data_IF_181556044360
#
_entry.id   IF_181556044360
#
_cell.length_a   1.000
_cell.length_b   1.000
_cell.length_c   1.000
_cell.angle_alpha   90.00
_cell.angle_beta   90.00
_cell.angle_gamma   90.00
#
_symmetry.space_group_name_H-M   'P 1'
#
loop_
_entity.id
_entity.type
_entity.pdbx_description
1 polymer ?
#
# COMPACT_ATOMS: atom_id res chain seq x y z
N UNK A 1 4.57 28.01 21.91
CA UNK A 1 3.43 27.06 21.29
C UNK A 1 3.38 27.36 19.71
N UNK A 2 3.42 28.98 19.10
CA UNK A 2 3.52 28.92 17.86
C UNK A 2 5.12 29.70 17.63
N UNK A 3 5.73 29.83 18.51
CA UNK A 3 7.16 30.46 18.25
C UNK A 3 8.32 30.04 18.49
N UNK A 4 8.36 28.28 18.99
CA UNK A 4 9.02 27.32 19.12
C UNK A 4 8.97 26.45 17.57
N UNK A 5 7.77 26.37 17.24
CA UNK A 5 7.68 26.40 15.17
C UNK A 5 8.38 27.06 14.64
N UNK A 6 8.06 28.05 14.51
CA UNK A 6 8.61 29.26 14.02
C UNK A 6 10.28 29.11 14.07
N UNK A 7 11.17 28.60 15.17
CA UNK A 7 12.22 28.68 15.29
C UNK A 7 12.86 27.25 14.77
N UNK A 8 12.41 26.28 14.67
CA UNK A 8 12.76 24.77 14.05
C UNK A 8 12.84 24.92 12.86
N UNK A 9 11.64 25.87 12.17
CA UNK A 9 11.62 26.14 9.90
C UNK A 9 13.17 26.46 9.93
N UNK A 10 13.39 28.01 10.99
CA UNK A 10 14.37 28.82 10.79
C UNK A 10 15.93 28.00 10.87
N UNK A 11 15.70 26.96 11.61
CA UNK A 11 17.08 26.11 12.01
C UNK A 11 17.33 24.82 10.78
N UNK A 12 16.22 24.85 10.31
CA UNK A 12 16.52 23.78 9.52
C UNK A 12 16.94 24.25 7.58
N UNK A 13 16.55 25.53 7.29
CA UNK A 13 16.64 26.75 6.65
C UNK A 13 18.43 26.87 6.23
N UNK A 14 18.74 27.10 7.54
CA UNK A 14 20.35 27.39 7.94
C UNK A 14 21.32 26.34 7.82
N UNK A 15 20.46 25.21 8.35
CA UNK A 15 21.08 24.05 7.95
C UNK A 15 21.40 23.20 6.48
N UNK A 16 20.16 23.60 5.54
CA UNK A 16 20.00 23.29 4.25
C UNK A 16 21.30 24.26 3.38
N UNK A 17 21.55 25.47 3.98
CA UNK A 17 22.59 26.42 3.23
C UNK A 17 23.91 26.11 3.51
N UNK A 18 24.24 25.51 4.22
CA UNK A 18 25.72 24.96 4.73
C UNK A 18 26.14 23.43 4.12
N UNK A 19 25.40 23.16 3.03
CA UNK A 19 25.90 21.58 2.38
C UNK A 19 25.23 21.93 1.12
N UNK A 20 26.26 22.28 0.79
CA UNK A 20 26.09 23.21 -0.99
C UNK A 20 27.42 22.87 -1.28
N UNK A 21 28.03 22.05 -1.70
CA UNK A 21 28.80 21.42 -2.89
C UNK A 21 28.82 20.02 -3.60
N UNK A 22 28.06 19.94 -4.44
CA UNK A 22 28.48 19.99 -6.60
C UNK A 22 29.20 18.38 -6.97
N UNK A 23 28.56 18.04 -8.03
CA UNK A 23 28.09 18.53 -8.93
C UNK A 23 27.39 17.43 -9.83
N UNK A 24 26.26 17.86 -10.68
CA UNK A 24 26.16 18.04 -11.77
C UNK A 24 25.99 16.31 -12.95
N UNK A 25 24.47 16.20 -13.23
CA UNK A 25 24.43 15.87 -14.12
C UNK A 25 22.89 17.07 -15.21
N UNK A 26 23.14 18.03 -15.82
CA UNK A 26 22.25 18.24 -16.92
C UNK A 26 21.51 17.79 -17.71
N UNK A 27 19.91 18.50 -17.97
CA UNK A 27 18.88 18.65 -18.89
C UNK A 27 17.92 17.80 -19.15
N UNK A 28 16.74 17.76 -19.56
CA UNK A 28 15.92 19.04 -19.58
C UNK A 28 14.16 18.38 -19.31
N UNK A 29 13.53 19.61 -19.03
CA UNK A 29 12.63 19.04 -18.94
C UNK A 29 11.68 18.95 -20.45
N UNK A 30 11.39 17.13 -19.94
CA UNK A 30 10.36 16.80 -21.19
C UNK A 30 9.36 15.77 -20.63
N UNK A 31 8.28 15.80 -20.65
CA UNK A 31 7.25 15.19 -20.64
C UNK A 31 7.47 13.96 -21.36
N UNK A 32 6.89 12.95 -20.29
CA UNK A 32 7.08 11.65 -20.76
C UNK A 32 6.04 10.53 -19.16
N UNK A 33 4.50 11.56 -19.85
CA UNK A 33 4.16 9.98 -20.30
C UNK A 33 3.53 9.31 -18.98
N UNK A 34 2.71 9.30 -18.14
CA UNK A 34 1.52 8.45 -17.75
C UNK A 34 2.26 7.02 -16.91
N UNK A 35 3.37 7.49 -16.17
CA UNK A 35 3.66 6.33 -15.13
C UNK A 35 2.87 6.22 -14.04
N UNK A 36 1.55 5.65 -14.17
CA UNK A 36 0.68 5.21 -13.23
C UNK A 36 1.22 5.16 -11.96
N UNK A 37 1.63 6.35 -11.05
CA UNK A 37 2.18 6.28 -10.23
C UNK A 37 1.31 5.45 -8.65
N UNK A 38 0.92 4.46 -8.73
CA UNK A 38 0.42 3.47 -8.28
C UNK A 38 0.25 3.32 -6.23
N UNK A 39 1.07 4.56 -5.92
CA UNK A 39 1.60 5.18 -4.86
C UNK A 39 0.72 5.81 -4.01
N UNK A 40 -0.15 6.39 -4.68
CA UNK A 40 -1.20 6.94 -3.62
C UNK A 40 -2.70 6.30 -3.28
N UNK A 41 -2.41 5.18 -4.04
CA UNK A 41 -3.28 3.79 -3.13
C UNK A 41 -2.98 3.10 -1.99
N UNK A 42 -2.07 2.77 -2.04
CA UNK A 42 -0.73 2.55 -0.89
C UNK A 42 -1.36 2.76 0.29
N UNK A 43 -1.80 1.88 0.92
CA UNK A 43 -1.98 2.09 3.05
C UNK A 43 -3.57 2.70 2.69
N UNK A 44 -4.41 3.05 1.50
CA UNK A 44 -5.79 3.26 1.16
C UNK A 44 -6.81 1.79 2.14
N UNK A 45 -7.67 2.22 2.99
CA UNK A 45 -8.36 1.29 3.64
C UNK A 45 -9.74 0.50 2.62
N UNK A 46 -9.58 -0.23 2.50
CA UNK A 46 -10.57 -1.11 1.37
C UNK A 46 -11.20 -1.98 2.73
N UNK A 47 -12.77 -2.48 1.32
CA UNK A 47 -13.62 -3.62 2.24
C UNK A 47 -13.47 -4.89 0.68
N UNK A 48 -11.87 -5.78 1.14
CA UNK A 48 -11.28 -6.89 0.59
C UNK A 48 -12.39 -8.11 0.58
N UNK A 49 -12.88 -8.69 -0.41
CA UNK A 49 -13.21 -10.36 -0.27
C UNK A 49 -12.23 -11.64 0.36
N UNK A 50 -13.06 -12.08 0.75
CA UNK A 50 -11.89 -13.31 1.24
C UNK A 50 -12.77 -15.12 0.48
N UNK A 51 -12.08 -15.30 -0.66
CA UNK A 51 -12.42 -16.65 -0.76
C UNK A 51 -11.65 -17.85 -0.46
N UNK A 52 -11.12 -17.60 0.66
CA UNK A 52 -10.80 -18.85 1.31
C UNK A 52 -11.23 -19.49 2.52
N UNK A 53 -12.36 -18.62 2.77
CA UNK A 53 -13.47 -18.73 3.85
C UNK A 53 -14.45 -19.54 2.97
N UNK A 54 -14.70 -20.73 3.90
CA UNK A 54 -15.28 -21.79 2.78
C UNK A 54 -16.86 -21.40 2.93
N UNK A 55 -17.26 -19.78 3.30
CA UNK A 55 -18.59 -19.59 3.58
C UNK A 55 -19.00 -18.57 2.39
N UNK A 56 -19.97 -18.20 2.45
CA UNK A 56 -20.82 -16.95 1.50
C UNK A 56 -19.22 -15.95 1.61
N UNK A 57 -18.83 -15.14 0.56
CA UNK A 57 -17.83 -14.48 -0.05
C UNK A 57 -17.99 -13.15 1.07
N UNK A 58 -17.32 -13.22 2.25
CA UNK A 58 -17.49 -11.96 2.96
C UNK A 58 -16.53 -10.48 2.74
N UNK A 59 -16.84 -9.81 2.57
CA UNK A 59 -15.88 -8.23 2.42
C UNK A 59 -15.46 -8.14 4.25
N UNK A 60 -13.89 -7.85 4.34
CA UNK A 60 -13.41 -7.70 5.34
C UNK A 60 -12.63 -6.35 5.03
N UNK A 61 -12.37 -5.71 6.59
CA UNK A 61 -11.59 -4.40 6.36
C UNK A 61 -10.03 -4.71 6.04
N UNK A 62 -9.65 -4.15 4.64
CA UNK A 62 -8.34 -4.54 4.56
C UNK A 62 -7.31 -3.48 4.59
N UNK A 63 -6.07 -3.20 3.80
CA UNK A 63 -5.41 -2.00 3.33
C UNK A 63 -4.88 -2.67 2.06
N UNK A 64 -4.39 -1.79 1.67
CA UNK A 64 -3.99 -1.88 0.38
C UNK A 64 -2.36 -1.86 0.36
N UNK A 65 -1.61 -2.89 -0.16
CA UNK A 65 -0.37 -2.91 0.14
C UNK A 65 0.51 -2.55 -1.09
N UNK A 66 0.03 -3.13 -2.39
CA UNK A 66 0.55 -3.05 -3.72
C UNK A 66 -0.58 -2.95 -4.69
N UNK A 67 -0.65 -1.80 -5.75
CA UNK A 67 -1.15 -2.18 -6.65
C UNK A 67 -0.96 -3.06 -7.96
N UNK A 68 -0.98 -4.26 -8.66
CA UNK A 68 0.27 -4.78 -9.30
C UNK A 68 -0.97 -4.46 -10.90
N UNK A 69 -0.08 -3.85 -11.90
CA UNK A 69 -0.56 -3.85 -13.06
C UNK A 69 -0.96 -4.82 -13.60
N UNK A 70 -1.82 -4.68 -14.46
CA UNK A 70 -2.20 -5.93 -15.96
C UNK A 70 -1.30 -6.19 -16.13
N UNK A 71 -0.99 -8.18 -15.89
CA UNK A 71 0.04 -8.81 -16.91
C UNK A 71 -0.54 -9.14 -18.06
N UNK A 72 -0.37 -8.62 -19.46
CA UNK A 72 0.04 -7.88 -21.19
C UNK A 72 -0.49 -9.31 -21.56
N UNK A 73 -0.90 -10.56 -20.58
CA UNK A 73 -1.10 -11.64 -21.17
C UNK A 73 -2.17 -12.43 -21.27
N UNK A 74 -3.21 -12.12 -20.55
CA UNK A 74 -4.80 -12.31 -20.57
C UNK A 74 -6.02 -11.22 -20.93
N UNK A 75 -6.79 -11.61 -22.20
CA UNK A 75 -7.78 -10.54 -22.23
C UNK A 75 -9.12 -10.12 -21.05
N UNK A 76 -9.59 -9.00 -20.74
CA UNK A 76 -10.10 -8.64 -19.64
C UNK A 76 -10.05 -9.04 -18.02
N UNK A 77 -8.76 -9.22 -18.09
CA UNK A 77 -8.62 -9.16 -16.62
C UNK A 77 -7.72 -7.54 -15.88
N UNK A 78 -9.10 -6.50 -15.39
CA UNK A 78 -8.37 -5.38 -14.76
C UNK A 78 -7.58 -5.24 -13.76
N UNK A 79 -7.34 -3.62 -13.38
CA UNK A 79 -6.02 -3.71 -12.16
C UNK A 79 -6.38 -4.72 -10.93
N UNK A 80 -5.13 -5.11 -10.57
CA UNK A 80 -5.70 -6.00 -9.32
C UNK A 80 -4.30 -5.77 -8.63
N UNK A 81 -5.05 -5.18 -6.77
CA UNK A 81 -4.32 -5.03 -5.47
C UNK A 81 -4.13 -6.30 -4.56
N UNK A 82 -3.14 -6.13 -4.11
CA UNK A 82 -2.73 -6.93 -2.95
C UNK A 82 -3.08 -6.19 -1.55
N UNK A 83 -3.47 -6.75 -0.93
CA UNK A 83 -4.39 -5.97 0.45
C UNK A 83 -4.23 -7.03 1.49
N UNK A 84 -3.86 -6.33 2.91
CA UNK A 84 -3.72 -6.96 3.86
C UNK A 84 -5.05 -6.37 4.94
N UNK A 85 -5.64 -7.88 5.43
CA UNK A 85 -6.64 -7.21 6.17
C UNK A 85 -6.40 -6.75 7.90
N UNK A 86 -7.13 -6.13 8.06
CA UNK A 86 -6.96 -5.23 9.22
C UNK A 86 -7.11 -6.09 10.41
N UNK A 87 -8.23 -6.39 10.45
CA UNK A 87 -8.64 -7.19 11.19
C UNK A 87 -9.33 -8.52 11.24
N UNK A 88 -8.30 -9.33 11.49
CA UNK A 88 -7.91 -10.77 11.29
C UNK A 88 -8.91 -11.87 11.61
N UNK A 89 -10.20 -12.51 11.43
CA UNK A 89 -10.78 -13.38 11.87
C UNK A 89 -10.85 -14.85 12.28
N UNK A 90 -9.70 -15.10 11.36
CA UNK A 90 -8.91 -16.44 10.92
C UNK A 90 -7.27 -16.35 11.20
N UNK A 91 -6.11 -17.07 11.35
CA UNK A 91 -4.87 -17.39 11.45
C UNK A 91 -4.52 -17.24 9.88
N UNK A 92 -5.17 -17.84 8.72
CA UNK A 92 -4.84 -17.26 7.40
C UNK A 92 -5.07 -15.72 7.07
N UNK A 93 -5.86 -15.05 7.72
CA UNK A 93 -6.56 -13.42 7.73
C UNK A 93 -4.98 -12.66 8.01
N UNK A 94 -4.59 -13.27 9.06
CA UNK A 94 -3.40 -12.14 10.00
C UNK A 94 -2.33 -12.35 9.30
N UNK A 95 -1.59 -10.95 8.93
CA UNK A 95 -0.57 -10.39 8.24
C UNK A 95 0.98 -11.39 9.02
N UNK A 96 1.84 -12.29 7.60
CA UNK A 96 3.03 -12.68 8.76
C UNK A 96 3.75 -11.68 8.82
N UNK A 97 4.71 -11.72 9.82
CA UNK A 97 5.49 -10.27 9.71
C UNK A 97 6.95 -10.74 9.69
N UNK A 98 7.01 -12.50 9.49
CA UNK A 98 8.26 -12.47 8.97
C UNK A 98 8.10 -11.93 7.20
N UNK A 99 6.82 -12.15 6.55
CA UNK A 99 7.28 -11.24 4.98
C UNK A 99 7.08 -10.13 5.03
N UNK A 100 6.43 -9.54 5.69
CA UNK A 100 6.64 -8.18 6.27
C UNK A 100 8.17 -7.32 6.36
N UNK A 101 8.67 -8.23 7.29
CA UNK A 101 10.39 -8.23 7.29
C UNK A 101 11.24 -8.74 6.00
N UNK A 102 10.42 -9.55 5.11
CA UNK A 102 11.36 -10.55 4.03
C UNK A 102 12.01 -11.75 4.14
N UNK A 103 12.01 -11.72 5.19
CA UNK A 103 12.61 -13.19 5.96
C UNK A 103 12.01 -14.38 5.74
N UNK A 104 10.27 -14.03 5.38
CA UNK A 104 9.78 -15.79 5.33
C UNK A 104 10.37 -16.83 4.04
N UNK A 105 10.46 -18.32 4.97
CA UNK A 105 10.81 -19.43 3.88
C UNK A 105 9.32 -20.05 3.86
N UNK A 106 8.28 -19.68 4.03
CA UNK A 106 7.20 -20.78 3.86
C UNK A 106 6.15 -20.53 2.83
N UNK A 107 6.60 -18.93 2.16
CA UNK A 107 5.84 -18.70 0.94
C UNK A 107 4.20 -18.91 1.09
N UNK A 108 3.40 -19.51 0.13
CA UNK A 108 2.01 -19.66 -0.15
C UNK A 108 1.76 -20.91 0.70
N UNK A 109 2.89 -21.28 1.33
CA UNK A 109 2.74 -22.61 2.75
C UNK A 109 3.16 -21.93 4.41
N UNK A 110 2.57 -21.00 4.43
CA UNK A 110 2.76 -19.94 5.68
C UNK A 110 1.31 -19.99 6.07
N UNK A 111 1.36 -20.51 7.58
CA UNK A 111 -0.30 -20.44 8.39
C UNK A 111 -0.82 -18.85 8.53
N UNK A 112 -0.44 -17.69 7.64
CA UNK A 112 0.01 -16.22 8.02
C UNK A 112 -0.45 -16.19 6.96
N UNK A 113 -0.85 -14.91 6.49
CA UNK A 113 -1.34 -14.25 5.29
C UNK A 113 0.00 -13.22 4.80
N UNK A 114 0.27 -13.35 4.03
CA UNK A 114 1.35 -12.68 2.66
C UNK A 114 0.62 -11.43 1.95
N UNK A 115 -0.81 -11.30 1.91
CA UNK A 115 -1.86 -10.63 1.23
C UNK A 115 -2.19 -11.22 0.33
N UNK A 116 -3.87 -10.76 -0.03
CA UNK A 116 -4.37 -11.58 -0.71
C UNK A 116 -4.50 -10.68 -2.18
N UNK A 117 -4.41 -11.61 -3.09
CA UNK A 117 -4.01 -10.16 -4.81
C UNK A 117 -5.99 -10.48 -4.99
N UNK A 118 -6.88 -9.41 -5.06
CA UNK A 118 -7.97 -9.14 -5.31
C UNK A 118 -8.28 -8.15 -6.38
N UNK A 119 -9.23 -8.56 -7.70
CA UNK A 119 -9.51 -7.21 -8.46
C UNK A 119 -10.08 -6.44 -7.66
N UNK A 120 -9.55 -4.95 -8.62
CA UNK A 120 -9.83 -3.71 -7.50
C UNK A 120 -11.75 -3.38 -8.07
N UNK A 121 -12.07 -3.78 -9.01
CA UNK A 121 -13.36 -4.62 -9.23
C UNK A 121 -14.20 -5.05 -8.15
N UNK A 122 -13.51 -5.83 -7.54
CA UNK A 122 -14.60 -6.50 -6.44
C UNK A 122 -14.35 -6.08 -5.22
N UNK A 123 -13.52 -4.88 -4.79
CA UNK A 123 -13.41 -4.21 -3.84
C UNK A 123 -14.42 -3.11 -3.56
N UNK A 124 -14.59 -2.73 -2.22
CA UNK A 124 -15.35 -2.01 -2.01
C UNK A 124 -15.00 -0.85 -0.93
N UNK A 125 -15.50 0.24 -0.98
CA UNK A 125 -14.98 1.55 -0.20
C UNK A 125 -15.19 0.88 0.88
N UNK A 126 -14.20 1.64 2.18
CA UNK A 126 -13.82 1.57 3.52
C UNK A 126 -15.43 1.99 4.35
N UNK A 127 -16.49 1.35 4.97
CA UNK A 127 -17.43 1.84 5.70
C UNK A 127 -16.80 1.96 7.15
N UNK A 128 -17.14 2.95 7.70
CA UNK A 128 -16.38 3.36 9.10
C UNK A 128 -18.14 2.55 10.09
N UNK A 129 -17.73 1.74 11.31
CA UNK A 129 -18.53 1.79 11.85
C UNK A 129 -18.99 2.58 12.86
N UNK A 130 -20.83 2.39 12.61
CA UNK A 130 -21.44 3.98 13.59
C UNK A 130 -21.36 3.28 14.86
N UNK A 131 -20.33 4.32 15.97
CA UNK A 131 -21.14 3.74 16.76
C UNK A 131 -21.81 4.87 17.66
N UNK A 132 -22.71 4.75 17.43
CA UNK A 132 -23.81 5.85 18.30
C UNK A 132 -24.25 5.31 19.30
#
# INVERSE_FOLDING_TARGET
MRSDLLELIQLLNEQAEECGSAEDAQTPAAEADNAENFDDFVGMRCMAPYPKAQLPISHHAAIILEVLPQDVTGPDKGLQAKVLYSHPMLNGMRPCSHFLAGTCRFDEKCKFSHGEVVQMADMNEYKDPDFK
#
